data_IF_862858666731
#
_entry.id   IF_862858666731
#
_cell.length_a   1.000
_cell.length_b   1.000
_cell.length_c   1.000
_cell.angle_alpha   90.00
_cell.angle_beta   90.00
_cell.angle_gamma   90.00
#
_symmetry.space_group_name_H-M   'P 1'
#
loop_
_entity.id
_entity.type
_entity.pdbx_description
1 polymer ?
#
# COMPACT_ATOMS: atom_id res chain seq x y z
N UNK A 1 45.43 -18.76 -58.69
CA UNK A 1 46.01 -17.56 -57.25
C UNK A 1 45.08 -17.72 -56.09
N UNK A 2 44.88 -17.70 -54.95
CA UNK A 2 44.22 -17.09 -53.74
C UNK A 2 42.55 -17.69 -53.91
N UNK A 3 42.27 -19.06 -53.17
CA UNK A 3 42.08 -19.17 -52.02
C UNK A 3 41.53 -18.30 -50.80
N UNK A 4 40.70 -18.91 -50.14
CA UNK A 4 39.62 -18.18 -49.11
C UNK A 4 38.66 -17.91 -48.90
N UNK A 5 37.89 -18.39 -48.20
CA UNK A 5 37.47 -19.44 -47.24
C UNK A 5 35.58 -19.14 -46.91
N UNK A 6 35.15 -20.56 -46.58
CA UNK A 6 33.86 -20.80 -46.26
C UNK A 6 34.14 -20.72 -44.31
N UNK A 7 33.49 -19.21 -43.71
CA UNK A 7 33.80 -19.05 -42.44
C UNK A 7 32.44 -19.78 -42.00
N UNK A 8 31.64 -21.32 -42.17
CA UNK A 8 30.73 -21.72 -40.93
C UNK A 8 31.03 -21.06 -39.39
N UNK A 9 30.52 -20.15 -39.13
CA UNK A 9 30.42 -20.21 -37.46
C UNK A 9 29.54 -20.89 -37.02
N UNK A 10 30.03 -22.19 -36.66
CA UNK A 10 29.62 -22.79 -35.16
C UNK A 10 29.79 -22.00 -33.96
N UNK A 11 28.90 -21.91 -33.42
CA UNK A 11 28.83 -21.70 -31.93
C UNK A 11 27.79 -22.44 -31.18
N UNK A 12 28.30 -23.21 -29.58
CA UNK A 12 27.25 -24.25 -29.28
C UNK A 12 26.52 -23.62 -28.44
N UNK A 13 25.93 -24.46 -28.05
CA UNK A 13 24.96 -24.34 -26.15
C UNK A 13 24.99 -23.16 -26.08
N UNK A 14 24.16 -22.11 -25.60
CA UNK A 14 23.69 -21.22 -24.53
C UNK A 14 22.79 -22.27 -23.75
N UNK A 15 24.09 -22.85 -22.69
CA UNK A 15 23.37 -23.06 -21.48
C UNK A 15 22.07 -22.53 -20.83
N UNK A 16 21.11 -23.23 -20.75
CA UNK A 16 20.16 -23.47 -19.94
C UNK A 16 20.53 -22.12 -18.39
N UNK A 17 20.57 -21.30 -18.44
CA UNK A 17 20.29 -20.58 -17.12
C UNK A 17 19.07 -20.06 -16.91
N UNK A 18 18.29 -20.90 -16.13
CA UNK A 18 17.21 -21.06 -15.43
C UNK A 18 16.92 -21.96 -14.48
N UNK A 19 17.93 -22.29 -13.33
CA UNK A 19 18.15 -23.69 -12.27
C UNK A 19 18.70 -21.92 -11.28
N UNK A 20 17.91 -22.43 -10.19
CA UNK A 20 18.52 -22.07 -8.16
C UNK A 20 17.61 -20.55 -8.60
N UNK A 21 16.12 -20.67 -8.58
CA UNK A 21 15.67 -19.78 -6.88
C UNK A 21 15.33 -21.72 -6.23
N UNK A 22 15.95 -21.73 -5.04
CA UNK A 22 15.59 -22.60 -4.11
C UNK A 22 14.48 -22.76 -3.74
N UNK A 23 14.13 -24.37 -3.74
CA UNK A 23 12.89 -24.97 -3.47
C UNK A 23 12.27 -24.88 -2.15
N UNK A 24 12.11 -23.33 -1.66
CA UNK A 24 11.25 -22.31 -0.54
C UNK A 24 10.24 -22.54 -0.91
N UNK A 25 8.81 -23.15 -0.97
CA UNK A 25 7.64 -23.75 -1.60
C UNK A 25 6.81 -22.79 -0.50
N UNK A 26 7.32 -20.79 -0.32
CA UNK A 26 6.88 -20.22 -0.17
C UNK A 26 5.43 -20.45 -0.79
N UNK A 27 4.45 -20.58 -0.86
CA UNK A 27 3.18 -20.88 -1.47
C UNK A 27 2.68 -19.26 -1.16
N UNK A 28 3.17 -18.84 -2.51
CA UNK A 28 2.84 -17.07 -2.82
C UNK A 28 1.52 -17.44 -4.14
N UNK A 29 0.33 -16.91 -3.76
CA UNK A 29 -0.32 -17.08 -4.40
C UNK A 29 0.20 -16.41 -6.08
N UNK A 30 -0.32 -17.50 -7.39
CA UNK A 30 -0.16 -16.67 -8.33
C UNK A 30 -0.92 -15.82 -8.98
N UNK A 31 -1.61 -15.78 -7.92
CA UNK A 31 -2.81 -14.03 -8.57
C UNK A 31 -2.28 -12.98 -7.75
N UNK A 32 -2.45 -12.03 -8.95
CA UNK A 32 -1.91 -10.69 -8.36
C UNK A 32 -3.42 -10.00 -8.24
N UNK A 33 -3.75 -9.43 -7.10
CA UNK A 33 -4.51 -8.07 -6.85
C UNK A 33 -3.54 -6.89 -6.19
N UNK A 34 -3.69 -6.14 -6.71
CA UNK A 34 -2.63 -5.08 -6.14
C UNK A 34 -2.96 -3.50 -6.49
N UNK A 35 -3.62 -2.67 -5.94
CA UNK A 35 -3.99 -1.36 -6.30
C UNK A 35 -2.84 -0.38 -5.59
N UNK A 36 -2.60 0.66 -5.93
CA UNK A 36 -1.46 1.73 -5.80
C UNK A 36 -2.23 2.91 -6.19
N UNK A 37 -2.57 3.82 -5.10
CA UNK A 37 -3.36 4.65 -5.43
C UNK A 37 -3.00 6.53 -4.20
N UNK A 38 -2.51 7.55 -4.66
CA UNK A 38 -2.37 8.70 -4.62
C UNK A 38 -3.38 9.53 -4.88
N UNK A 39 -3.87 10.12 -3.35
CA UNK A 39 -5.17 10.82 -3.69
C UNK A 39 -5.11 11.77 -2.00
N UNK A 40 -6.37 12.97 -2.29
CA UNK A 40 -6.76 13.26 -0.96
C UNK A 40 -7.76 12.84 -0.32
N UNK A 41 -7.75 12.35 1.19
CA UNK A 41 -9.09 12.25 1.91
C UNK A 41 -10.55 13.18 1.79
N UNK A 42 -11.41 12.21 1.48
CA UNK A 42 -12.28 13.54 0.58
C UNK A 42 -13.34 13.24 1.75
N UNK A 43 -14.41 13.64 1.76
CA UNK A 43 -15.95 13.83 2.74
C UNK A 43 -15.36 14.48 3.96
N UNK A 44 -15.47 13.74 5.11
CA UNK A 44 -15.27 14.21 6.46
C UNK A 44 -14.08 13.53 7.31
N UNK A 45 -13.67 13.12 6.22
CA UNK A 45 -11.88 12.61 7.21
C UNK A 45 -12.49 10.61 7.50
N UNK A 46 -11.73 10.06 8.63
CA UNK A 46 -11.95 8.83 8.47
C UNK A 46 -13.01 8.69 9.48
N UNK A 47 -13.77 7.39 9.13
CA UNK A 47 -15.03 6.80 9.88
C UNK A 47 -14.66 5.61 10.50
N UNK A 48 -14.63 5.30 12.08
CA UNK A 48 -14.17 4.14 12.61
C UNK A 48 -15.25 3.58 13.07
N UNK A 49 -16.11 2.59 12.39
CA UNK A 49 -16.73 1.88 12.92
C UNK A 49 -16.69 0.37 13.62
N UNK A 50 -17.60 -0.25 14.57
CA UNK A 50 -17.40 -1.70 15.09
C UNK A 50 -18.17 -2.69 13.98
N UNK A 51 -17.34 -4.00 13.72
CA UNK A 51 -17.80 -4.54 12.92
C UNK A 51 -18.82 -5.45 13.71
N UNK A 52 -20.01 -6.06 13.02
CA UNK A 52 -20.41 -7.25 13.43
C UNK A 52 -19.74 -8.22 14.24
N UNK A 53 -18.44 -8.51 13.74
CA UNK A 53 -17.25 -9.34 14.99
C UNK A 53 -16.66 -8.53 15.78
N UNK A 54 -17.12 -7.53 16.28
CA UNK A 54 -16.30 -6.53 17.52
C UNK A 54 -14.85 -5.92 17.09
N UNK A 55 -14.65 -6.24 15.40
CA UNK A 55 -13.48 -5.70 15.52
C UNK A 55 -13.66 -4.44 14.35
N UNK A 56 -13.25 -3.53 14.94
CA UNK A 56 -12.50 -2.15 14.32
C UNK A 56 -12.54 -1.91 12.79
N UNK A 57 -13.28 -1.18 11.75
CA UNK A 57 -13.30 -1.29 11.07
C UNK A 57 -13.15 0.57 10.11
N UNK A 58 -11.92 0.62 9.95
CA UNK A 58 -11.76 2.49 9.17
C UNK A 58 -12.41 2.68 7.96
N UNK A 59 -12.99 3.30 7.84
CA UNK A 59 -13.62 3.73 6.32
C UNK A 59 -13.26 4.80 5.89
N UNK A 60 -12.92 5.69 4.92
CA UNK A 60 -12.87 6.58 4.37
C UNK A 60 -12.87 6.89 2.68
N UNK A 61 -13.35 7.67 2.32
CA UNK A 61 -13.03 8.44 -0.01
C UNK A 61 -11.91 8.75 -0.01
N UNK A 62 -11.17 7.95 -0.92
CA UNK A 62 -10.13 8.62 -1.36
C UNK A 62 -10.37 9.58 -3.05
N UNK A 63 -10.10 10.48 -2.85
CA UNK A 63 -10.19 11.38 -4.58
C UNK A 63 -8.91 11.20 -4.90
N UNK A 64 -8.74 10.51 -6.26
CA UNK A 64 -7.90 11.02 -7.02
C UNK A 64 -8.03 11.69 -8.25
N UNK A 65 -6.82 12.22 -8.99
CA UNK A 65 -7.00 13.02 -10.46
C UNK A 65 -6.12 12.37 -11.66
N UNK A 66 -6.94 12.25 -12.04
CA UNK A 66 -6.61 11.78 -13.83
C UNK A 66 -6.67 12.93 -14.81
N UNK A 67 -5.74 13.40 -15.37
CA UNK A 67 -5.12 14.19 -16.07
C UNK A 67 -5.14 13.25 -17.56
N UNK A 68 -5.92 13.65 -18.75
CA UNK A 68 -5.63 12.78 -19.56
C UNK A 68 -5.68 13.87 -20.85
N UNK A 69 -5.28 13.71 -22.65
CA UNK A 69 -5.24 14.44 -23.39
C UNK A 69 -6.58 14.13 -24.15
N UNK A 70 -7.69 14.79 -23.98
CA UNK A 70 -8.77 14.63 -25.16
C UNK A 70 -8.35 15.42 -26.73
N UNK A 71 -8.98 14.79 -27.83
CA UNK A 71 -9.02 16.42 -28.86
C UNK A 71 -8.36 17.06 -28.94
N UNK A 72 -9.41 17.97 -28.29
CA UNK A 72 -8.72 19.47 -28.37
C UNK A 72 -7.79 20.28 -27.12
N UNK A 73 -8.09 19.46 -26.13
CA UNK A 73 -7.44 19.80 -24.64
C UNK A 73 -7.12 18.74 -24.22
N UNK A 74 -6.47 19.08 -22.89
CA UNK A 74 -6.22 18.67 -21.60
C UNK A 74 -7.28 18.63 -20.85
N UNK A 75 -7.88 17.05 -20.08
CA UNK A 75 -9.08 16.78 -19.35
C UNK A 75 -8.81 16.47 -17.88
N UNK A 76 -9.61 16.57 -17.21
CA UNK A 76 -9.18 16.03 -16.30
C UNK A 76 -10.35 15.30 -15.39
N UNK A 77 -10.42 13.94 -14.96
CA UNK A 77 -11.36 13.39 -14.20
C UNK A 77 -11.32 13.07 -12.86
N UNK A 78 -11.92 13.42 -12.00
CA UNK A 78 -12.11 13.15 -10.81
C UNK A 78 -12.42 11.91 -9.94
N UNK A 79 -12.00 10.70 -9.42
CA UNK A 79 -12.55 9.46 -9.39
C UNK A 79 -12.28 9.23 -7.69
N UNK A 80 -13.77 8.87 -7.08
CA UNK A 80 -14.09 8.72 -5.53
C UNK A 80 -13.63 7.08 -5.32
N UNK A 81 -12.88 6.68 -4.31
CA UNK A 81 -12.57 5.49 -3.84
C UNK A 81 -13.03 5.34 -2.50
N UNK A 82 -13.68 4.18 -2.48
CA UNK A 82 -13.94 4.21 -0.91
C UNK A 82 -12.71 3.11 -0.72
N UNK A 83 -12.05 3.37 0.57
CA UNK A 83 -11.14 2.38 1.17
C UNK A 83 -11.75 2.16 2.56
N UNK A 84 -11.28 0.50 2.89
CA UNK A 84 -11.53 0.12 3.98
C UNK A 84 -9.84 -0.25 5.02
N UNK A 85 -9.63 -0.08 5.94
CA UNK A 85 -9.02 -0.51 6.98
C UNK A 85 -9.49 -1.74 7.93
N UNK A 86 -8.62 -2.67 7.75
CA UNK A 86 -9.13 -3.66 9.22
C UNK A 86 -8.36 -4.32 10.25
N UNK A 87 -6.94 -3.65 9.74
CA UNK A 87 -5.97 -3.69 10.54
C UNK A 87 -5.73 -2.58 11.60
N UNK A 88 -5.45 -3.07 13.03
CA UNK A 88 -6.23 -2.33 13.83
C UNK A 88 -4.52 -1.29 14.16
N UNK A 89 -3.72 -1.62 14.26
CA UNK A 89 -2.29 -0.89 14.07
C UNK A 89 -2.42 0.32 13.28
N UNK A 90 -2.78 0.27 12.02
CA UNK A 90 -3.14 0.71 10.51
C UNK A 90 -4.07 2.10 10.65
N UNK A 91 -5.30 1.30 11.88
CA UNK A 91 -6.40 2.25 12.23
C UNK A 91 -5.94 3.29 12.71
N UNK A 92 -5.01 2.81 14.20
CA UNK A 92 -4.67 3.57 14.95
C UNK A 92 -4.06 4.89 14.56
N UNK A 93 -2.64 4.47 13.89
CA UNK A 93 -2.17 5.68 12.42
C UNK A 93 -2.53 6.91 12.14
N UNK A 94 -4.14 6.07 11.45
CA UNK A 94 -4.77 7.13 10.28
C UNK A 94 -5.93 7.45 11.26
N UNK A 95 -6.25 7.51 12.28
CA UNK A 95 -7.11 8.19 13.06
C UNK A 95 -7.62 9.57 12.75
N UNK A 96 -6.44 10.34 12.88
CA UNK A 96 -6.55 11.72 12.99
C UNK A 96 -6.08 12.58 11.41
N UNK A 97 -6.56 11.30 10.23
CA UNK A 97 -6.52 11.77 8.93
C UNK A 97 -7.83 12.80 8.73
N UNK A 98 -7.51 13.59 8.25
CA UNK A 98 -8.61 14.64 7.98
C UNK A 98 -8.84 15.07 6.52
N UNK A 99 -10.36 15.40 6.00
CA UNK A 99 -10.02 16.26 5.21
C UNK A 99 -9.25 17.03 3.97
N UNK A 100 -8.70 16.51 3.03
CA UNK A 100 -7.93 17.47 2.05
C UNK A 100 -6.25 16.96 2.56
N UNK A 101 -6.54 16.34 3.23
CA UNK A 101 -4.95 15.28 3.69
C UNK A 101 -4.38 14.11 2.38
N UNK A 102 -3.28 14.09 2.14
CA UNK A 102 -2.74 13.73 1.20
C UNK A 102 -2.42 11.79 1.33
N UNK A 103 -2.69 11.22 1.43
CA UNK A 103 -2.46 9.74 1.17
C UNK A 103 -2.29 8.63 0.10
N UNK A 104 -1.15 8.31 0.24
CA UNK A 104 -0.74 6.98 -0.56
C UNK A 104 -0.85 5.75 0.43
N UNK A 105 -1.66 4.95 -0.69
CA UNK A 105 -2.80 3.84 -0.50
C UNK A 105 -2.39 2.67 -1.24
N UNK A 106 -1.88 1.34 -0.69
CA UNK A 106 -1.29 0.07 -1.03
C UNK A 106 -2.54 -0.64 -0.19
N UNK A 107 -2.67 -1.61 -1.48
CA UNK A 107 -4.11 -2.93 -1.01
C UNK A 107 -4.35 -3.62 -1.79
N UNK A 108 -5.43 -4.28 -1.66
CA UNK A 108 -6.34 -4.65 -3.02
C UNK A 108 -7.70 -4.59 -3.13
N UNK A 109 -7.92 -4.42 -4.46
CA UNK A 109 -9.22 -4.29 -5.31
C UNK A 109 -10.39 -5.25 -4.42
N UNK A 110 -11.28 -4.94 -4.06
CA UNK A 110 -12.56 -5.85 -3.81
C UNK A 110 -13.82 -6.04 -4.56
N UNK A 111 -14.76 -6.78 -4.55
CA UNK A 111 -16.28 -6.53 -5.01
C UNK A 111 -17.07 -7.45 -4.17
N UNK A 112 -17.56 -6.63 -3.46
CA UNK A 112 -19.24 -7.15 -2.36
C UNK A 112 -20.07 -7.06 -3.17
N UNK A 113 -21.41 -7.76 -3.04
CA UNK A 113 -22.53 -7.41 -2.77
C UNK A 113 -23.18 -6.58 -1.74
N UNK A 114 -23.95 -5.95 -1.66
CA UNK A 114 -24.60 -5.26 -0.43
C UNK A 114 -25.94 -5.77 -0.52
N UNK A 115 -26.56 -5.58 0.78
CA UNK A 115 -27.87 -6.16 0.96
C UNK A 115 -28.90 -5.73 -0.22
N UNK A 116 -29.01 -4.15 -0.68
CA UNK A 116 -29.29 -4.14 -1.73
C UNK A 116 -29.35 -4.88 -2.98
N UNK A 117 -28.43 -5.71 -3.14
CA UNK A 117 -27.95 -6.73 -4.25
C UNK A 117 -27.39 -5.86 -5.48
N UNK A 118 -26.91 -5.05 -4.67
CA UNK A 118 -25.91 -4.13 -5.80
C UNK A 118 -24.63 -4.49 -5.77
N UNK A 119 -23.83 -4.67 -6.70
CA UNK A 119 -22.61 -4.61 -6.36
C UNK A 119 -21.42 -3.43 -6.38
N UNK A 120 -21.05 -3.37 -4.90
CA UNK A 120 -20.26 -2.38 -5.11
C UNK A 120 -18.54 -2.81 -4.78
N UNK A 121 -17.37 -2.17 -4.94
CA UNK A 121 -16.19 -1.79 -5.37
C UNK A 121 -15.63 -1.57 -3.96
N UNK A 122 -14.73 -2.01 -3.42
CA UNK A 122 -14.14 -1.01 -2.35
C UNK A 122 -12.44 -1.41 -2.30
N UNK A 123 -11.52 -0.69 -1.53
CA UNK A 123 -10.27 -1.13 -1.35
C UNK A 123 -10.16 -1.55 0.30
N UNK A 124 -9.40 -2.90 -0.01
CA UNK A 124 -8.87 -3.51 1.15
C UNK A 124 -7.34 -2.64 1.46
N UNK A 125 -7.05 -1.87 2.27
CA UNK A 125 -5.49 -1.38 2.87
C UNK A 125 -4.50 -1.97 3.09
N UNK A 126 -3.85 -2.41 2.77
CA UNK A 126 -2.73 -3.06 3.30
C UNK A 126 -1.57 -2.21 4.06
N UNK A 127 -1.39 -1.20 3.18
CA UNK A 127 -0.69 0.17 3.77
C UNK A 127 -1.22 1.37 3.45
N UNK A 128 -1.17 2.63 4.66
CA UNK A 128 -0.60 3.67 4.26
C UNK A 128 0.10 4.54 4.45
N UNK A 129 0.44 5.69 3.57
CA UNK A 129 1.63 6.47 3.99
C UNK A 129 1.06 8.32 3.71
N UNK A 130 1.34 8.27 4.84
CA UNK A 130 0.95 10.05 5.30
C UNK A 130 2.21 11.34 4.35
N UNK A 131 1.52 11.64 3.22
CA UNK A 131 2.51 12.36 2.67
C UNK A 131 2.93 13.65 3.29
N UNK A 132 2.63 13.43 4.94
CA UNK A 132 3.52 14.91 5.52
C UNK A 132 4.62 13.75 5.98
N UNK A 133 4.63 12.21 6.29
CA UNK A 133 5.72 11.60 6.42
C UNK A 133 6.41 10.71 5.62
N UNK A 134 5.92 11.44 4.38
CA UNK A 134 6.75 10.15 2.94
C UNK A 134 8.16 10.62 3.02
N UNK A 135 9.25 9.39 3.17
CA UNK A 135 10.66 9.82 3.32
C UNK A 135 11.26 10.01 5.20
N UNK A 136 10.23 9.84 5.84
CA UNK A 136 10.56 10.05 7.24
C UNK A 136 10.59 8.51 7.62
N UNK A 137 11.83 7.94 8.11
CA UNK A 137 12.72 7.21 8.55
C UNK A 137 12.06 6.75 9.77
N UNK A 138 11.08 5.71 10.69
CA UNK A 138 10.38 5.99 11.52
C UNK A 138 11.98 4.90 12.73
N UNK A 139 12.43 6.08 13.22
CA UNK A 139 13.39 5.98 14.48
C UNK A 139 12.51 4.26 14.96
N UNK A 140 12.82 2.94 15.31
CA UNK A 140 12.10 2.69 16.93
C UNK A 140 12.91 2.75 17.60
N UNK A 141 12.41 3.82 18.49
CA UNK A 141 13.27 3.81 20.02
C UNK A 141 13.35 2.67 20.56
N UNK A 142 13.88 1.95 20.34
CA UNK A 142 14.32 0.30 21.27
C UNK A 142 14.44 1.03 22.61
N UNK A 143 12.88 0.80 23.39
CA UNK A 143 13.30 1.34 24.81
C UNK A 143 13.97 0.98 26.09
N UNK A 144 15.31 1.96 26.35
CA UNK A 144 15.75 2.47 27.36
C UNK A 144 15.13 2.16 28.59
N UNK A 145 14.56 1.23 29.43
CA UNK A 145 14.03 1.25 30.31
C UNK A 145 15.00 1.81 31.52
N UNK A 146 15.57 3.54 31.79
CA UNK A 146 16.05 3.64 33.04
C UNK A 146 15.48 3.64 34.00
N UNK A 147 15.04 2.53 34.93
CA UNK A 147 14.64 3.43 36.39
C UNK A 147 15.55 4.02 37.13
N UNK A 148 15.21 5.28 37.29
CA UNK A 148 16.13 5.89 38.75
C UNK A 148 15.14 5.94 39.48
N UNK A 149 14.74 4.70 41.05
CA UNK A 149 14.43 4.92 42.00
C UNK A 149 15.55 5.84 42.92
N UNK A 150 15.15 6.85 43.54
CA UNK A 150 16.33 7.51 44.75
C UNK A 150 15.83 7.83 45.43
N UNK A 151 15.31 7.14 46.92
CA UNK A 151 14.94 7.36 48.36
C UNK A 151 15.60 8.54 48.66
N UNK A 152 15.22 9.02 49.41
CA UNK A 152 15.46 9.61 51.27
C UNK A 152 16.19 10.81 51.43
N UNK A 153 15.74 11.93 51.91
CA UNK A 153 16.34 12.61 52.76
C UNK A 153 15.29 13.84 53.12
N UNK A 154 15.05 13.18 54.41
CA UNK A 154 14.59 15.05 55.09
C UNK A 154 15.74 15.52 55.41
N UNK A 155 15.72 16.67 55.69
CA UNK A 155 16.11 17.82 56.77
C UNK A 155 15.94 19.27 57.36
N UNK A 156 15.01 19.38 57.85
CA UNK A 156 14.74 20.77 58.42
C UNK A 156 13.92 21.76 57.92
#
# INVERSE_FOLDING_TARGET
MLRHCVARFSQPLLRRCTEWFSDSNAIFSSDVNQITLLGSVASSGVTIDESQSGRPVATFNLLTRARYRGADRYKMKLVYHRIQVFDKPLIERIKNVSLGDRVFVQGCLISFKKTTNDWMQSITAQNIILHSEAGKQFLVEAGETEKEEEMGGESF
#
